data_IF_900458735330
#
_entry.id   IF_900458735330
#
_cell.length_a   1.000
_cell.length_b   1.000
_cell.length_c   1.000
_cell.angle_alpha   90.00
_cell.angle_beta   90.00
_cell.angle_gamma   90.00
#
_symmetry.space_group_name_H-M   'P 1'
#
loop_
_entity.id
_entity.type
_entity.pdbx_description
1 polymer ?
#
# COMPACT_ATOMS: atom_id res chain seq x y z
N UNK A 1 8.90 15.46 2.43
CA UNK A 1 8.69 14.29 3.19
C UNK A 1 10.06 13.42 3.18
N UNK A 2 10.36 12.93 3.82
CA UNK A 2 11.08 12.06 3.97
C UNK A 2 10.63 10.50 3.44
N UNK A 3 10.90 9.28 2.99
CA UNK A 3 10.19 7.94 2.38
C UNK A 3 11.14 6.58 3.21
N UNK A 4 10.32 5.85 3.75
CA UNK A 4 10.83 4.84 4.02
C UNK A 4 10.41 3.70 3.19
N UNK A 5 11.38 3.02 2.75
CA UNK A 5 11.01 1.74 2.48
C UNK A 5 10.72 0.99 3.67
N UNK A 6 9.99 -0.76 3.33
CA UNK A 6 9.58 -1.57 4.26
C UNK A 6 10.31 -3.29 3.73
N UNK A 7 10.80 -2.97 2.24
CA UNK A 7 10.79 -4.34 1.66
C UNK A 7 12.25 -4.25 0.90
N UNK A 8 13.17 -5.79 0.55
CA UNK A 8 14.07 -5.76 -0.27
C UNK A 8 13.67 -5.88 -1.90
N UNK A 9 13.79 -4.81 -2.91
CA UNK A 9 13.63 -5.71 -4.32
C UNK A 9 14.39 -5.92 -4.70
N UNK A 10 13.50 -7.04 -5.86
CA UNK A 10 14.20 -8.04 -6.98
C UNK A 10 15.04 -7.27 -8.26
N UNK A 11 15.93 -7.35 -8.63
CA UNK A 11 16.28 -6.66 -9.76
C UNK A 11 15.67 -6.94 -11.17
N UNK A 12 15.13 -8.00 -11.21
CA UNK A 12 14.32 -8.37 -12.66
C UNK A 12 13.07 -7.50 -12.58
N UNK A 13 11.92 -7.83 -12.00
CA UNK A 13 10.95 -6.49 -12.40
C UNK A 13 11.56 -4.91 -12.47
N UNK A 14 12.21 -4.52 -12.45
CA UNK A 14 12.76 -3.48 -12.36
C UNK A 14 13.36 -2.82 -13.66
N UNK A 15 13.75 -3.72 -14.35
CA UNK A 15 14.13 -3.49 -15.78
C UNK A 15 13.27 -3.16 -16.76
N UNK A 16 12.10 -4.34 -16.67
CA UNK A 16 11.33 -4.45 -17.31
C UNK A 16 10.22 -2.96 -17.18
N UNK A 17 10.02 -2.74 -15.40
CA UNK A 17 9.19 -1.48 -15.82
C UNK A 17 9.72 -0.22 -16.02
N UNK A 18 11.16 0.12 -15.61
CA UNK A 18 12.28 0.82 -16.80
C UNK A 18 12.16 1.04 -17.96
N UNK A 19 11.75 0.06 -18.78
CA UNK A 19 11.99 0.09 -20.60
C UNK A 19 10.51 0.55 -20.84
N UNK A 20 9.38 -0.22 -19.77
CA UNK A 20 8.00 0.73 -20.06
C UNK A 20 8.52 2.08 -19.71
N UNK A 21 8.32 2.33 -18.99
CA UNK A 21 8.38 4.15 -18.54
C UNK A 21 9.55 4.65 -19.38
N UNK A 22 10.76 4.39 -20.10
CA UNK A 22 11.63 4.97 -20.98
C UNK A 22 10.67 4.80 -22.33
N UNK A 23 10.10 4.19 -22.69
CA UNK A 23 9.16 3.80 -24.11
C UNK A 23 7.93 4.78 -24.07
N UNK A 24 7.11 4.90 -23.09
CA UNK A 24 5.36 5.78 -22.74
C UNK A 24 5.53 7.00 -21.76
N UNK A 25 7.05 7.27 -21.39
CA UNK A 25 7.33 8.71 -21.03
C UNK A 25 5.85 8.86 -19.26
N UNK A 26 5.21 7.72 -18.91
CA UNK A 26 4.25 7.59 -18.42
C UNK A 26 4.02 6.71 -16.77
N UNK A 27 3.60 6.75 -15.83
CA UNK A 27 3.15 6.44 -14.80
C UNK A 27 1.93 5.59 -14.91
N UNK A 28 1.75 4.41 -14.99
CA UNK A 28 0.03 3.67 -15.42
C UNK A 28 -0.15 3.35 -14.09
N UNK A 29 0.40 3.58 -12.60
CA UNK A 29 -0.13 3.18 -11.78
C UNK A 29 0.45 3.72 -10.45
N UNK A 30 -0.41 3.98 -9.31
CA UNK A 30 0.25 5.01 -7.89
C UNK A 30 1.10 4.00 -6.98
N UNK A 31 2.12 4.67 -6.37
CA UNK A 31 2.19 3.38 -5.17
C UNK A 31 1.59 3.89 -4.31
N UNK A 32 1.56 3.34 -3.57
CA UNK A 32 0.69 3.41 -1.97
C UNK A 32 1.10 3.79 -1.03
N UNK A 33 1.04 4.75 -0.51
CA UNK A 33 1.67 6.28 0.87
C UNK A 33 0.64 6.29 1.96
N UNK A 34 1.24 5.82 3.32
CA UNK A 34 0.99 6.44 4.32
C UNK A 34 1.43 7.55 5.10
N UNK A 35 0.67 7.98 5.78
CA UNK A 35 1.38 9.78 6.51
C UNK A 35 -0.05 9.21 7.73
N UNK A 36 1.02 9.95 8.65
CA UNK A 36 0.60 10.61 10.16
C UNK A 36 -0.34 11.44 10.09
N UNK A 37 -1.56 11.72 10.28
CA UNK A 37 -2.58 13.17 10.79
C UNK A 37 -3.36 12.63 11.79
N UNK A 38 -3.14 12.84 12.81
CA UNK A 38 -4.29 12.73 14.52
C UNK A 38 -5.35 13.64 13.65
N UNK A 39 -4.99 14.60 13.77
CA UNK A 39 -6.14 15.85 13.63
C UNK A 39 -6.77 16.30 12.28
N UNK A 40 -6.59 15.12 11.36
CA UNK A 40 -6.93 14.95 10.00
C UNK A 40 -7.45 15.96 9.32
N UNK A 41 -6.77 17.29 8.94
CA UNK A 41 -6.40 18.13 8.41
C UNK A 41 -6.70 17.91 6.93
N UNK A 42 -5.66 17.10 6.32
CA UNK A 42 -5.36 17.20 5.43
C UNK A 42 -6.59 16.44 4.34
N UNK A 43 -7.39 15.65 5.32
CA UNK A 43 -9.01 15.17 4.90
C UNK A 43 -9.62 16.27 4.73
N UNK A 44 -9.78 16.93 5.83
CA UNK A 44 -10.47 18.02 5.94
C UNK A 44 -10.61 19.29 5.30
N UNK A 45 -9.01 19.63 4.49
CA UNK A 45 -8.67 20.34 3.49
C UNK A 45 -9.60 20.35 1.93
N UNK A 46 -9.54 18.36 2.13
CA UNK A 46 -9.88 17.62 0.79
C UNK A 46 -11.21 17.65 0.46
N UNK A 47 -12.20 17.57 1.92
CA UNK A 47 -13.44 17.18 2.27
C UNK A 47 -14.22 18.91 2.04
N UNK A 48 -13.25 20.05 2.05
CA UNK A 48 -13.59 21.11 1.76
C UNK A 48 -13.71 21.79 0.62
N UNK A 49 -12.71 21.14 -0.55
CA UNK A 49 -12.70 21.88 -1.53
C UNK A 49 -13.66 20.44 -2.52
N UNK A 50 -13.96 19.06 -1.93
CA UNK A 50 -14.45 18.92 -2.69
C UNK A 50 -15.79 19.13 -2.45
N UNK A 51 -16.59 20.08 -1.16
CA UNK A 51 -17.97 21.33 -1.23
C UNK A 51 -19.52 20.12 -1.54
N UNK A 52 -18.92 19.23 -1.42
CA UNK A 52 -20.37 18.57 -1.51
C UNK A 52 -20.79 18.09 -3.04
N UNK A 53 -20.11 18.33 -3.80
CA UNK A 53 -20.31 17.93 -5.19
C UNK A 53 -20.27 16.80 -5.84
N UNK A 54 -21.25 16.28 -6.77
CA UNK A 54 -21.25 14.92 -6.92
C UNK A 54 -19.53 14.31 -7.40
N UNK A 55 -19.16 12.88 -7.38
CA UNK A 55 -17.71 13.00 -8.02
C UNK A 55 -18.26 13.18 -9.55
N UNK A 56 -16.88 13.49 -9.93
CA UNK A 56 -16.11 13.31 -11.16
C UNK A 56 -16.33 12.10 -11.86
N UNK A 57 -16.14 11.18 -11.43
CA UNK A 57 -16.20 9.64 -11.40
C UNK A 57 -16.57 8.60 -10.59
N UNK A 58 -17.87 7.83 -11.14
CA UNK A 58 -18.14 6.91 -10.33
C UNK A 58 -18.25 5.27 -10.97
N UNK A 59 -17.45 4.71 -10.43
CA UNK A 59 -17.49 2.88 -11.15
C UNK A 59 -17.93 1.68 -9.40
N UNK A 60 -18.74 1.11 -10.11
CA UNK A 60 -18.85 -0.33 -9.21
C UNK A 60 -17.89 -1.49 -9.99
N UNK A 61 -16.66 -1.77 -9.03
CA UNK A 61 -16.17 -3.06 -9.44
C UNK A 61 -17.03 -4.09 -9.41
N UNK A 62 -16.71 -5.67 -9.86
CA UNK A 62 -17.17 -7.10 -10.19
C UNK A 62 -17.26 -7.55 -8.80
N UNK A 63 -16.58 -6.77 -7.49
CA UNK A 63 -17.39 -7.36 -6.66
C UNK A 63 -18.34 -6.68 -5.56
N UNK A 64 -18.99 -5.46 -6.24
CA UNK A 64 -19.76 -4.62 -6.18
C UNK A 64 -19.72 -3.46 -5.13
N UNK A 65 -18.20 -2.83 -5.59
CA UNK A 65 -17.25 -2.32 -4.53
C UNK A 65 -17.97 -0.50 -5.58
N UNK A 66 -18.48 0.10 -4.78
CA UNK A 66 -18.62 1.74 -5.45
C UNK A 66 -17.39 2.97 -4.81
N UNK A 67 -16.36 3.04 -6.01
CA UNK A 67 -15.61 3.45 -5.92
C UNK A 67 -15.75 5.14 -6.70
N UNK A 68 -15.60 6.20 -6.25
CA UNK A 68 -15.49 7.42 -6.36
C UNK A 68 -14.30 8.26 -6.89
N UNK A 69 -14.38 9.19 -7.93
CA UNK A 69 -12.99 9.77 -7.87
C UNK A 69 -13.92 11.68 -7.91
N UNK A 70 -12.62 12.31 -7.12
CA UNK A 70 -13.19 13.84 -7.06
C UNK A 70 -11.49 14.39 -7.71
N UNK A 71 -11.66 15.28 -9.12
CA UNK A 71 -10.66 16.18 -9.06
C UNK A 71 -10.84 17.92 -9.07
N UNK A 72 -9.79 17.68 -7.96
CA UNK A 72 -9.56 18.79 -7.26
C UNK A 72 -8.57 20.04 -8.48
N UNK A 73 -8.98 20.61 -8.91
CA UNK A 73 -7.88 21.77 -9.49
C UNK A 73 -8.05 23.12 -9.15
N UNK A 74 -8.30 23.62 -8.15
CA UNK A 74 -8.35 24.69 -7.57
C UNK A 74 -6.92 24.92 -6.75
N UNK A 75 -6.50 26.02 -7.16
CA UNK A 75 -5.11 26.25 -6.66
C UNK A 75 -4.58 26.63 -5.16
N UNK A 76 -5.53 26.93 -4.73
CA UNK A 76 -5.86 27.74 -3.64
C UNK A 76 -6.11 26.47 -2.53
N UNK A 77 -6.75 25.50 -3.05
CA UNK A 77 -7.19 24.15 -1.85
C UNK A 77 -5.89 23.39 -2.18
N UNK A 78 -5.34 23.19 -3.61
CA UNK A 78 -4.25 22.28 -3.72
C UNK A 78 -2.56 23.06 -3.02
N UNK A 79 -2.60 24.19 -3.00
CA UNK A 79 -1.91 24.70 -1.93
C UNK A 79 -2.16 24.58 -0.12
N UNK A 80 -2.95 24.47 0.21
CA UNK A 80 -3.34 24.20 1.41
C UNK A 80 -3.21 22.80 1.62
N UNK A 81 -3.45 22.07 0.84
CA UNK A 81 -2.70 20.44 1.11
C UNK A 81 -1.53 20.19 0.89
N UNK A 82 -0.35 21.30 0.14
CA UNK A 82 0.76 20.77 0.46
C UNK A 82 1.16 21.23 1.28
N UNK A 83 1.17 22.56 1.88
CA UNK A 83 1.74 23.51 3.34
C UNK A 83 1.23 22.09 4.45
N UNK A 84 -0.54 21.63 4.30
CA UNK A 84 -0.41 20.37 5.69
C UNK A 84 0.45 19.16 5.45
N UNK A 85 0.86 18.85 4.18
CA UNK A 85 1.94 17.52 3.95
C UNK A 85 3.31 17.86 3.85
N UNK A 86 3.37 18.97 4.11
CA UNK A 86 5.03 19.82 3.95
C UNK A 86 5.95 19.17 5.21
N UNK A 87 5.75 19.20 6.36
CA UNK A 87 6.23 18.54 7.64
C UNK A 87 5.53 16.74 7.42
N UNK A 88 5.08 16.20 7.06
CA UNK A 88 4.71 15.11 7.11
C UNK A 88 5.47 13.94 6.67
N UNK A 89 5.93 12.80 7.28
CA UNK A 89 6.63 11.63 6.36
C UNK A 89 5.51 11.02 5.58
N UNK A 90 6.32 9.91 4.50
CA UNK A 90 5.09 9.21 3.72
C UNK A 90 6.25 7.32 4.33
N UNK A 91 5.50 6.77 4.44
CA UNK A 91 6.16 5.30 4.48
C UNK A 91 5.32 4.67 2.92
N UNK A 92 5.75 4.37 2.21
CA UNK A 92 5.74 3.36 1.30
C UNK A 92 4.62 1.79 2.04
N UNK A 93 3.69 1.93 1.62
CA UNK A 93 2.98 1.01 2.20
C UNK A 93 2.72 -0.55 0.84
N UNK A 94 2.80 -0.19 -0.42
CA UNK A 94 3.26 -1.28 -1.46
C UNK A 94 3.75 0.08 -3.00
N UNK A 95 4.69 -0.69 -3.19
CA UNK A 95 5.00 -0.25 -4.67
C UNK A 95 6.58 0.36 -4.81
N UNK A 96 7.12 -0.26 -3.33
CA UNK A 96 8.59 -0.06 -3.82
C UNK A 96 9.39 -0.33 -5.29
N UNK A 97 9.51 -1.01 -5.87
CA UNK A 97 9.67 -1.24 -7.44
C UNK A 97 9.66 0.11 -8.06
N UNK A 98 8.22 0.56 -7.80
CA UNK A 98 7.52 1.49 -8.75
C UNK A 98 8.17 2.60 -8.35
N UNK A 99 8.38 3.08 -6.81
CA UNK A 99 9.37 4.25 -6.13
C UNK A 99 10.51 4.13 -6.88
N UNK A 100 10.96 3.17 -6.87
CA UNK A 100 12.55 2.82 -7.37
C UNK A 100 12.66 3.49 -8.99
N UNK A 101 12.09 2.46 -9.27
CA UNK A 101 12.07 2.77 -11.23
C UNK A 101 11.93 4.20 -11.28
N UNK A 102 11.03 4.96 -11.06
CA UNK A 102 10.58 6.32 -11.18
C UNK A 102 12.01 7.50 -10.85
N UNK A 103 12.37 6.86 -9.67
CA UNK A 103 13.65 7.98 -9.05
C UNK A 103 14.69 7.54 -10.13
N UNK A 104 15.03 6.26 -10.53
CA UNK A 104 16.10 5.85 -11.30
C UNK A 104 15.72 7.00 -12.85
N UNK A 105 14.86 6.64 -13.50
CA UNK A 105 14.04 7.31 -14.60
C UNK A 105 14.35 8.95 -14.62
N UNK A 106 13.58 9.40 -13.86
CA UNK A 106 13.98 11.10 -13.09
C UNK A 106 15.30 11.36 -13.23
N UNK A 107 15.98 10.71 -12.52
CA UNK A 107 17.53 10.66 -12.42
C UNK A 107 18.45 10.39 -13.81
N UNK A 108 17.63 9.58 -14.43
CA UNK A 108 18.31 9.77 -16.19
C UNK A 108 18.04 10.87 -16.87
N UNK A 109 16.79 11.25 -16.96
CA UNK A 109 16.30 12.43 -17.47
C UNK A 109 17.14 13.62 -16.91
N UNK A 110 16.85 14.05 -15.86
CA UNK A 110 17.75 14.82 -15.27
C UNK A 110 19.43 15.32 -15.86
N UNK A 111 19.58 13.98 -15.92
CA UNK A 111 21.16 13.72 -16.70
C UNK A 111 21.09 14.23 -18.20
N UNK A 112 19.74 14.24 -18.60
CA UNK A 112 19.50 14.56 -20.28
C UNK A 112 18.98 16.08 -20.37
N UNK A 113 18.94 17.05 -19.57
CA UNK A 113 18.55 18.14 -18.92
C UNK A 113 17.15 18.35 -19.65
N UNK A 114 16.23 17.16 -18.97
CA UNK A 114 14.88 17.00 -19.24
C UNK A 114 14.20 16.93 -18.32
N UNK A 115 13.31 18.24 -17.42
CA UNK A 115 12.71 18.90 -16.42
C UNK A 115 11.37 18.28 -16.44
N UNK A 116 10.69 18.01 -15.49
CA UNK A 116 9.50 17.46 -14.74
C UNK A 116 9.27 16.07 -14.89
N UNK A 117 9.93 15.31 -14.61
CA UNK A 117 10.57 14.11 -14.39
C UNK A 117 10.81 13.63 -12.69
N UNK A 118 10.67 14.24 -11.54
CA UNK A 118 10.93 14.33 -10.41
C UNK A 118 9.26 14.34 -10.12
N UNK A 119 8.46 13.87 -10.37
CA UNK A 119 6.94 13.40 -9.81
C UNK A 119 6.65 12.00 -10.50
N UNK A 120 6.14 11.43 -9.49
CA UNK A 120 5.22 10.27 -8.87
C UNK A 120 3.92 10.46 -9.00
N UNK A 121 2.94 9.54 -9.37
CA UNK A 121 1.49 9.26 -8.71
C UNK A 121 1.76 8.55 -7.85
N UNK A 122 0.51 9.27 -6.57
CA UNK A 122 0.78 8.47 -4.88
C UNK A 122 -0.47 8.40 -5.13
N UNK A 123 -0.90 7.54 -4.15
CA UNK A 123 -2.24 6.74 -3.29
C UNK A 123 -2.11 7.47 -1.98
N UNK A 124 -2.19 8.50 -1.31
CA UNK A 124 -1.72 8.74 -0.21
C UNK A 124 -2.95 8.51 1.08
N UNK A 125 -2.99 7.79 2.01
CA UNK A 125 -3.62 7.53 3.07
C UNK A 125 -3.43 7.72 4.34
N UNK A 126 -4.14 8.43 4.99
CA UNK A 126 -4.10 8.86 6.60
C UNK A 126 -3.76 7.71 7.34
N UNK A 127 -2.23 6.98 8.56
CA UNK A 127 -3.03 6.11 9.03
C UNK A 127 -3.72 6.21 10.36
N UNK A 128 -4.66 7.24 10.83
CA UNK A 128 -5.64 7.15 11.69
C UNK A 128 -7.25 7.17 11.19
N UNK A 129 -6.94 7.30 9.45
CA UNK A 129 -8.31 7.09 8.90
C UNK A 129 -9.13 5.37 9.45
N UNK A 130 -10.15 5.80 10.04
CA UNK A 130 -10.69 4.57 10.52
C UNK A 130 -11.00 3.17 9.60
N UNK A 131 -11.13 4.09 7.74
CA UNK A 131 -11.48 3.01 6.94
C UNK A 131 -10.04 2.22 6.31
N UNK A 132 -8.89 2.80 7.16
CA UNK A 132 -7.65 2.38 6.69
C UNK A 132 -7.57 0.63 7.81
N UNK A 133 -7.84 -0.49 7.21
CA UNK A 133 -7.93 -1.81 7.52
C UNK A 133 -6.60 -2.74 6.88
N UNK A 134 -5.70 -3.19 8.14
CA UNK A 134 -4.87 -3.94 7.28
C UNK A 134 -5.02 -5.32 8.03
N UNK A 135 -5.16 -6.42 7.09
CA UNK A 135 -5.26 -7.53 7.31
C UNK A 135 -4.13 -8.69 7.06
N UNK A 136 -4.20 -9.89 7.59
CA UNK A 136 -2.97 -10.61 7.75
C UNK A 136 -2.54 -11.16 6.57
N UNK A 137 -1.56 -11.51 6.05
CA UNK A 137 -1.40 -12.38 4.72
C UNK A 137 -1.52 -13.82 5.10
N UNK A 138 -2.31 -14.27 5.11
CA UNK A 138 -1.95 -16.12 5.25
C UNK A 138 -1.19 -16.39 3.76
N UNK A 139 -0.41 -17.71 4.34
CA UNK A 139 0.36 -18.29 3.34
C UNK A 139 -0.14 -19.79 3.19
N UNK A 140 -0.42 -20.59 2.14
CA UNK A 140 -0.78 -21.47 2.01
C UNK A 140 0.66 -22.24 1.07
N UNK A 141 1.10 -23.57 2.09
CA UNK A 141 2.20 -24.28 1.59
C UNK A 141 1.70 -25.58 0.99
N UNK A 142 1.90 -25.92 0.03
CA UNK A 142 1.32 -27.03 -0.70
C UNK A 142 2.57 -27.50 -1.81
N UNK A 143 2.39 -28.95 -2.04
CA UNK A 143 2.56 -29.57 -2.92
C UNK A 143 4.66 -29.55 -3.47
N UNK A 144 5.31 -29.37 -1.62
CA UNK A 144 6.50 -30.00 -1.11
C UNK A 144 6.93 -31.43 -1.48
N UNK A 145 7.80 -31.71 -2.56
CA UNK A 145 8.40 -33.13 -2.27
C UNK A 145 9.30 -33.20 -1.03
N UNK A 146 9.20 -34.44 -0.33
CA UNK A 146 10.33 -34.69 0.48
C UNK A 146 10.24 -34.15 1.90
N UNK A 147 8.80 -33.18 2.19
CA UNK A 147 8.59 -32.56 2.97
C UNK A 147 8.54 -33.42 4.08
N UNK A 148 9.54 -33.10 5.34
CA UNK A 148 9.28 -33.79 6.39
C UNK A 148 8.40 -32.63 7.25
N UNK A 149 7.02 -33.38 7.68
CA UNK A 149 6.00 -32.58 8.07
C UNK A 149 6.37 -32.42 9.43
N UNK A 150 6.87 -33.14 10.18
CA UNK A 150 7.06 -33.46 11.59
C UNK A 150 8.48 -32.69 11.98
N UNK A 151 9.30 -32.63 11.07
CA UNK A 151 10.49 -31.15 11.45
C UNK A 151 9.85 -30.28 11.53
N UNK A 152 9.20 -29.91 10.38
CA UNK A 152 8.59 -28.46 10.07
C UNK A 152 7.92 -27.91 11.59
N UNK A 153 6.44 -28.80 11.86
CA UNK A 153 6.12 -28.75 13.00
C UNK A 153 6.72 -28.23 14.45
N UNK A 154 7.57 -29.37 14.23
CA UNK A 154 8.37 -29.12 15.52
C UNK A 154 9.46 -27.98 15.21
N UNK A 155 9.77 -27.75 14.48
CA UNK A 155 10.38 -26.07 14.18
C UNK A 155 9.59 -24.85 14.55
N UNK A 156 8.32 -24.67 13.75
CA UNK A 156 7.56 -24.36 13.88
C UNK A 156 7.17 -23.53 15.35
N UNK A 157 6.68 -24.52 15.95
CA UNK A 157 6.90 -24.67 17.52
C UNK A 157 7.56 -24.01 18.73
N UNK A 158 9.01 -24.15 18.06
CA UNK A 158 9.51 -22.57 18.66
C UNK A 158 9.43 -21.63 18.98
N UNK A 159 8.52 -20.58 17.73
CA UNK A 159 8.45 -19.37 17.58
C UNK A 159 6.91 -19.51 17.30
N UNK A 160 6.55 -20.15 16.89
CA UNK A 160 4.39 -20.17 16.57
C UNK A 160 3.65 -21.00 17.75
N UNK A 161 2.36 -20.47 17.95
CA UNK A 161 1.25 -21.39 18.43
C UNK A 161 0.77 -22.71 17.04
N UNK A 162 1.14 -23.81 17.05
CA UNK A 162 0.94 -24.63 16.14
C UNK A 162 -0.55 -25.70 16.27
N UNK A 163 -1.86 -25.41 15.73
CA UNK A 163 -2.94 -26.22 16.05
C UNK A 163 -3.37 -26.94 14.64
N UNK A 164 -3.39 -27.83 14.87
CA UNK A 164 -3.62 -29.08 14.11
C UNK A 164 -5.25 -28.15 13.57
N UNK A 165 -6.22 -28.23 12.35
CA UNK A 165 -7.05 -28.35 11.63
C UNK A 165 -8.21 -29.33 12.07
N UNK A 166 -9.24 -29.23 12.18
CA UNK A 166 -10.05 -30.41 11.89
C UNK A 166 -10.41 -30.62 10.35
N UNK A 167 -10.10 -32.23 9.85
CA UNK A 167 -10.44 -32.02 8.32
C UNK A 167 -11.99 -32.32 7.91
N UNK A 168 -12.19 -31.09 7.14
CA UNK A 168 -13.03 -30.88 6.29
C UNK A 168 -13.37 -29.30 6.71
N UNK A 169 -12.95 -28.79 7.18
CA UNK A 169 -13.19 -27.28 8.24
C UNK A 169 -12.90 -26.28 6.44
N UNK A 170 -14.00 -26.09 6.44
CA UNK A 170 -14.11 -24.98 5.54
C UNK A 170 -13.65 -23.60 5.67
N UNK A 171 -13.20 -23.19 4.49
CA UNK A 171 -12.88 -21.58 4.28
C UNK A 171 -13.16 -20.70 5.28
N UNK A 172 -14.33 -20.32 5.43
CA UNK A 172 -15.33 -19.86 6.18
C UNK A 172 -15.37 -19.87 7.65
N UNK A 173 -14.83 -21.27 8.38
CA UNK A 173 -14.57 -21.54 9.50
C UNK A 173 -13.23 -21.72 9.64
N UNK A 174 -12.21 -21.77 8.91
CA UNK A 174 -11.10 -21.57 8.80
C UNK A 174 -10.72 -20.12 8.88
N UNK A 175 -11.15 -18.88 8.18
CA UNK A 175 -10.76 -17.08 8.28
C UNK A 175 -11.66 -17.00 9.10
N UNK A 176 -12.59 -17.62 10.18
CA UNK A 176 -13.26 -17.40 11.18
C UNK A 176 -12.63 -17.22 12.30
N UNK A 177 -11.96 -18.44 11.90
CA UNK A 177 -11.19 -18.87 13.83
C UNK A 177 -9.78 -18.09 13.45
N UNK A 178 -9.10 -17.48 12.43
CA UNK A 178 -8.05 -16.79 12.25
C UNK A 178 -8.35 -15.52 12.33
N UNK A 179 -9.94 -14.72 11.98
CA UNK A 179 -10.08 -13.28 12.51
C UNK A 179 -10.01 -13.38 14.14
N UNK A 180 -10.75 -14.54 14.94
CA UNK A 180 -10.87 -14.78 16.51
C UNK A 180 -9.80 -14.95 17.14
N UNK A 181 -8.11 -15.28 16.21
CA UNK A 181 -7.02 -15.52 16.71
C UNK A 181 -6.73 -13.61 16.99
N UNK A 182 -6.26 -13.48 18.78
CA UNK A 182 -5.60 -12.42 19.13
C UNK A 182 -4.68 -12.82 20.26
N UNK A 183 -3.44 -13.38 19.71
CA UNK A 183 -1.83 -13.41 20.21
C UNK A 183 -2.05 -12.04 21.11
N UNK A 184 -1.28 -12.28 22.37
CA UNK A 184 -1.21 -11.17 23.42
C UNK A 184 -0.04 -10.55 22.73
N UNK A 185 0.49 -10.69 21.97
CA UNK A 185 1.95 -10.25 21.25
C UNK A 185 1.59 -9.90 19.60
N UNK A 186 0.24 -9.96 18.92
CA UNK A 186 -0.13 -9.80 17.99
C UNK A 186 0.15 -7.84 17.92
N UNK A 187 0.83 -7.79 17.41
CA UNK A 187 1.47 -6.53 16.89
C UNK A 187 0.19 -6.04 15.51
N UNK A 188 -1.01 -5.55 15.89
CA UNK A 188 -0.69 -4.05 15.27
C UNK A 188 -0.38 -3.36 15.15
N UNK A 189 0.17 -3.05 13.80
CA UNK A 189 1.08 -2.27 13.69
C UNK A 189 0.56 -0.73 13.72
N UNK A 190 0.40 -0.47 15.37
CA UNK A 190 0.55 0.77 15.78
C UNK A 190 1.98 1.18 15.49
N UNK A 191 1.50 2.23 14.49
CA UNK A 191 2.57 3.50 14.16
C UNK A 191 2.02 4.33 15.08
N UNK A 192 2.70 3.99 16.60
CA UNK A 192 2.63 5.46 17.34
C UNK A 192 4.24 6.18 16.88
#
# INVERSE_FOLDING_TARGET
GEVLPHEETLPKHKADRLNMMKTTLANFSPIFGLYADKEHRVEDLLNTARGGRQPDMEVTDDNGVLNRLWVISDAAAVEAVVKAMADKKIFIADGHHRYETAVTFGQEMAAQDKPGYNYLMVALVNLYNEGLVVFPTHRLVNNVQDLDVQNLLTGMQKDFSVEELPAGTGLDDFLTRLGNFRHPRDIHQRFD
#
